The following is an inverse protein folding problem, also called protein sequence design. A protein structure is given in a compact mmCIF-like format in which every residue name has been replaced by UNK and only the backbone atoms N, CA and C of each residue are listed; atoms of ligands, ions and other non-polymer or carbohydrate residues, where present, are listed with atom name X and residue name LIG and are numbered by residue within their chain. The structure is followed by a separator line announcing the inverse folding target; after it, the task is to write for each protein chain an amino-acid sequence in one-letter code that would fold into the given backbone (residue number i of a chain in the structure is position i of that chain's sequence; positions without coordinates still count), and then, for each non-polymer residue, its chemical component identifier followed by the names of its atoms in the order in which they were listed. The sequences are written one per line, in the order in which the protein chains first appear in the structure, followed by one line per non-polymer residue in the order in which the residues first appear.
data_IF_937542548902
#
_entry.id   IF_937542548902
#
_cell.length_a   1.000
_cell.length_b   1.000
_cell.length_c   1.000
_cell.angle_alpha   90.00
_cell.angle_beta   90.00
_cell.angle_gamma   90.00
#
_symmetry.space_group_name_H-M   'P 1'
#
loop_
_entity.id
_entity.type
_entity.pdbx_description
1 polymer ?
#
# COMPACT_ATOMS: atom_id res chain seq x y z
N UNK A 1 -13.49 13.63 10.08
CA UNK A 1 -14.67 13.77 10.65
C UNK A 1 -15.44 12.38 10.47
N UNK A 2 -16.07 12.27 9.39
CA UNK A 2 -16.58 11.01 9.08
C UNK A 2 -16.01 9.87 8.88
N UNK A 3 -14.86 9.41 8.53
CA UNK A 3 -14.10 8.41 8.40
C UNK A 3 -14.13 8.19 10.10
N UNK A 4 -13.53 8.80 11.16
CA UNK A 4 -13.66 8.66 12.51
C UNK A 4 -14.97 8.60 12.99
N UNK A 5 -16.00 9.02 12.83
CA UNK A 5 -17.41 8.27 12.97
C UNK A 5 -17.82 7.15 12.47
N UNK A 6 -17.71 6.79 11.61
CA UNK A 6 -17.61 5.14 10.56
C UNK A 6 -16.63 4.29 11.96
N UNK A 7 -15.94 4.86 12.27
CA UNK A 7 -15.23 3.79 13.13
C UNK A 7 -15.55 4.06 14.17
N UNK A 8 -17.04 3.97 14.82
CA UNK A 8 -17.26 4.33 16.11
C UNK A 8 -16.77 5.79 17.16
N UNK A 9 -16.23 6.41 16.53
CA UNK A 9 -15.88 7.68 17.55
C UNK A 9 -16.87 8.82 17.64
N UNK A 10 -17.03 9.13 18.81
CA UNK A 10 -18.05 10.15 18.87
C UNK A 10 -18.05 11.68 18.13
N UNK A 11 -18.55 12.22 17.69
CA UNK A 11 -18.70 13.49 17.15
C UNK A 11 -17.34 14.41 17.58
N UNK A 12 -17.59 14.66 18.91
CA UNK A 12 -16.73 15.47 19.58
C UNK A 12 -16.00 14.76 19.79
N UNK A 13 -15.30 13.45 20.05
CA UNK A 13 -13.54 13.42 19.81
C UNK A 13 -13.00 12.97 18.21
N UNK A 14 -14.08 13.08 17.21
CA UNK A 14 -13.54 13.16 15.72
C UNK A 14 -13.48 14.29 15.46
N UNK A 15 -13.69 15.42 15.73
CA UNK A 15 -13.88 17.27 15.54
C UNK A 15 -12.72 17.09 16.06
N UNK A 16 -12.03 16.95 17.60
CA UNK A 16 -11.00 16.66 18.24
C UNK A 16 -9.63 16.11 17.72
N UNK A 17 -10.19 14.89 16.91
CA UNK A 17 -9.12 14.03 16.25
C UNK A 17 -8.12 14.85 15.15
N UNK A 18 -7.49 14.38 14.67
CA UNK A 18 -6.59 14.63 13.53
C UNK A 18 -5.44 13.19 12.69
N UNK A 19 -4.55 13.94 12.09
CA UNK A 19 -3.88 13.28 11.23
C UNK A 19 -2.25 12.62 11.59
N UNK A 20 -1.56 11.55 12.07
CA UNK A 20 -0.40 11.44 12.76
C UNK A 20 0.57 12.29 11.85
N UNK A 21 1.47 11.40 12.41
CA UNK A 21 2.55 11.81 11.31
C UNK A 21 2.99 11.45 9.45
N UNK A 22 2.26 9.95 9.34
CA UNK A 22 2.33 9.79 8.12
C UNK A 22 0.47 10.16 7.30
N UNK A 23 -0.36 9.19 8.16
CA UNK A 23 -1.85 8.71 7.15
C UNK A 23 -2.96 8.45 8.23
N UNK A 24 -2.38 7.84 9.40
CA UNK A 24 -3.20 7.13 10.09
C UNK A 24 -4.24 8.54 11.21
N UNK A 25 -5.58 8.52 10.80
CA UNK A 25 -6.60 9.42 11.47
C UNK A 25 -6.82 8.45 13.06
N UNK A 26 -6.79 9.57 14.24
CA UNK A 26 -7.24 9.19 15.65
C UNK A 26 -7.89 10.21 16.03
N UNK A 27 -8.76 9.69 17.21
CA UNK A 27 -9.36 10.31 18.31
C UNK A 27 -8.05 11.00 19.31
N UNK A 28 -6.99 12.14 19.20
CA UNK A 28 -6.57 12.36 20.09
C UNK A 28 -6.67 12.36 21.43
N UNK A 29 -5.61 12.29 22.05
CA UNK A 29 -5.44 11.95 23.53
C UNK A 29 -7.13 10.98 24.48
N UNK A 30 -7.57 10.61 23.31
CA UNK A 30 -8.86 9.70 23.39
C UNK A 30 -8.42 8.40 22.74
N UNK A 31 -7.51 7.83 22.17
CA UNK A 31 -7.43 6.53 21.06
C UNK A 31 -5.87 5.72 21.64
N UNK A 32 -5.92 4.66 21.68
CA UNK A 32 -4.90 3.96 21.56
C UNK A 32 -4.99 3.29 20.00
N UNK A 33 -3.94 3.92 19.31
CA UNK A 33 -4.00 3.72 17.94
C UNK A 33 -2.16 2.91 17.97
N UNK A 34 -2.52 1.75 17.64
CA UNK A 34 -1.60 0.78 17.55
C UNK A 34 -1.09 0.15 16.22
N UNK A 35 0.06 0.28 15.85
CA UNK A 35 0.07 -0.59 14.19
C UNK A 35 0.82 -1.57 14.69
N UNK A 36 -0.09 -2.85 14.16
CA UNK A 36 0.71 -4.14 14.43
C UNK A 36 1.13 -5.00 13.01
N UNK A 37 1.53 -3.80 12.02
CA UNK A 37 2.19 -3.87 11.06
C UNK A 37 1.68 -4.48 9.50
N UNK A 38 2.54 -5.11 8.42
CA UNK A 38 2.44 -4.76 7.28
C UNK A 38 1.85 -6.28 6.72
N UNK A 39 1.05 -6.38 5.46
CA UNK A 39 0.79 -7.23 4.72
C UNK A 39 0.99 -7.01 3.02
N UNK A 40 1.79 -7.58 2.89
CA UNK A 40 2.27 -8.10 1.44
C UNK A 40 1.35 -8.76 0.31
N UNK A 41 0.39 -7.35 -0.02
CA UNK A 41 -0.44 -8.37 -1.16
C UNK A 41 -0.34 -9.11 -2.22
N UNK A 42 0.58 -8.50 -2.84
CA UNK A 42 1.24 -9.04 -3.68
C UNK A 42 2.09 -10.39 -4.28
N UNK A 43 2.64 -10.78 -2.91
CA UNK A 43 3.38 -11.61 -2.11
C UNK A 43 2.59 -12.78 -1.96
N UNK A 44 0.93 -12.93 -1.50
CA UNK A 44 0.15 -13.38 -1.31
C UNK A 44 -0.73 -13.51 -2.69
N UNK A 45 -0.99 -13.13 -3.32
CA UNK A 45 -1.01 -13.85 -5.05
C UNK A 45 0.36 -14.50 -5.51
N UNK A 46 1.44 -14.14 -5.48
CA UNK A 46 2.28 -14.97 -5.97
C UNK A 46 1.75 -16.77 -5.33
N UNK A 47 1.41 -16.66 -4.16
CA UNK A 47 1.20 -17.71 -3.00
C UNK A 47 -0.11 -18.56 -3.77
N UNK A 48 -1.00 -17.62 -4.28
CA UNK A 48 -2.40 -18.44 -4.65
C UNK A 48 -1.70 -18.92 -6.71
N UNK A 49 -0.89 -17.91 -7.43
CA UNK A 49 -0.57 -18.36 -8.31
C UNK A 49 0.25 -20.10 -8.63
N UNK A 50 0.69 -20.44 -7.58
CA UNK A 50 1.99 -21.93 -6.98
C UNK A 50 1.21 -22.36 -5.58
N UNK A 51 -0.16 -22.32 -5.45
CA UNK A 51 -0.64 -23.29 -4.54
C UNK A 51 -0.44 -23.56 -3.61
N UNK A 52 0.04 -22.31 -2.66
CA UNK A 52 0.29 -21.78 -1.47
C UNK A 52 2.41 -21.89 -1.18
N UNK A 53 2.58 -22.50 -2.85
CA UNK A 53 4.21 -22.34 -2.35
C UNK A 53 5.13 -21.70 -2.60
N UNK A 54 5.51 -20.81 -1.94
CA UNK A 54 7.08 -19.88 -1.79
C UNK A 54 8.02 -20.37 -3.12
N UNK A 55 8.04 -19.35 -3.93
CA UNK A 55 9.54 -19.73 -5.17
C UNK A 55 10.56 -19.98 -4.78
N UNK A 56 10.67 -18.52 -3.62
CA UNK A 56 12.01 -18.30 -3.53
C UNK A 56 12.69 -19.14 -2.43
N UNK A 57 11.72 -19.98 -2.05
CA UNK A 57 12.79 -21.12 -0.53
C UNK A 57 12.03 -22.55 -1.12
N UNK A 58 11.06 -22.60 -1.92
CA UNK A 58 10.23 -24.06 -2.55
C UNK A 58 9.62 -24.42 -0.82
N UNK A 59 9.10 -23.67 0.06
CA UNK A 59 8.30 -24.00 1.08
C UNK A 59 7.11 -23.73 0.66
N UNK A 60 5.89 -24.73 1.33
CA UNK A 60 4.52 -24.51 1.63
C UNK A 60 4.43 -23.66 2.36
N UNK A 61 3.76 -22.36 1.92
CA UNK A 61 4.36 -21.37 3.58
C UNK A 61 2.14 -20.97 3.47
N UNK A 62 1.27 -20.84 2.17
CA UNK A 62 -0.16 -20.88 2.22
C UNK A 62 -0.88 -22.24 1.75
N UNK A 63 -2.14 -22.36 2.25
CA UNK A 63 -2.81 -23.69 2.17
C UNK A 63 -2.85 -23.94 0.72
N UNK A 64 -3.10 -25.36 0.50
CA UNK A 64 -3.53 -25.66 -1.02
C UNK A 64 -4.44 -24.84 -1.16
N UNK A 65 -4.59 -24.12 -2.41
CA UNK A 65 -5.74 -23.18 -3.22
C UNK A 65 -5.54 -23.87 -5.04
N UNK A 66 -5.12 -24.79 -4.96
CA UNK A 66 -5.35 -25.07 -6.55
C UNK A 66 -4.32 -24.46 -7.38
N UNK A 67 -3.90 -25.02 -8.40
CA UNK A 67 -2.70 -24.67 -9.51
C UNK A 67 -3.41 -23.43 -10.32
N UNK A 68 -2.64 -22.52 -10.33
CA UNK A 68 -3.23 -21.56 -11.30
C UNK A 68 -3.41 -21.96 -12.82
N UNK A 69 -3.01 -22.59 -13.33
CA UNK A 69 -2.92 -23.57 -14.48
C UNK A 69 -4.09 -24.41 -14.86
N UNK A 70 -4.94 -24.76 -13.51
CA UNK A 70 -5.96 -25.82 -13.97
C UNK A 70 -7.06 -24.68 -13.62
N UNK A 71 -7.33 -23.64 -13.35
CA UNK A 71 -8.43 -22.35 -13.40
C UNK A 71 -8.68 -22.12 -14.56
N UNK A 72 -9.55 -22.42 -14.74
CA UNK A 72 -10.77 -21.97 -15.91
C UNK A 72 -11.18 -20.46 -16.49
N UNK A 73 -11.49 -19.79 -15.05
CA UNK A 73 -12.02 -18.41 -14.77
C UNK A 73 -11.31 -17.80 -13.97
N UNK A 74 -11.24 -16.33 -14.37
CA UNK A 74 -10.80 -15.16 -13.45
C UNK A 74 -11.02 -15.70 -11.70
N UNK A 75 -12.50 -16.14 -11.47
CA UNK A 75 -12.62 -16.04 -10.33
C UNK A 75 -12.65 -17.06 -9.84
N UNK A 76 -12.23 -18.19 -10.73
CA UNK A 76 -11.54 -19.26 -9.62
C UNK A 76 -10.28 -18.88 -8.68
N UNK A 77 -9.63 -17.45 -9.75
CA UNK A 77 -8.28 -17.56 -9.10
C UNK A 77 -8.61 -16.59 -8.30
N UNK A 78 -9.34 -15.70 -8.30
CA UNK A 78 -9.51 -15.01 -7.52
C UNK A 78 -9.83 -15.65 -6.45
N UNK A 79 -10.87 -16.57 -6.40
CA UNK A 79 -10.92 -17.49 -4.97
C UNK A 79 -10.00 -17.80 -4.37
N UNK A 80 -9.28 -18.55 -4.97
CA UNK A 80 -7.74 -19.11 -4.66
C UNK A 80 -6.95 -17.94 -3.92
N UNK A 81 -7.46 -16.77 -4.46
CA UNK A 81 -6.37 -15.66 -3.52
C UNK A 81 -6.61 -15.17 -2.26
N UNK A 82 -8.02 -14.92 -2.30
CA UNK A 82 -9.04 -14.62 -1.58
C UNK A 82 -8.53 -15.31 -0.29
N UNK A 83 -8.73 -16.92 -0.47
CA UNK A 83 -8.32 -17.75 0.56
C UNK A 83 -6.70 -17.65 0.91
N UNK A 84 -6.14 -17.51 0.22
CA UNK A 84 -4.51 -17.08 1.04
C UNK A 84 -4.63 -16.30 1.43
N UNK A 85 -5.12 -15.03 1.50
CA UNK A 85 -5.58 -13.78 2.14
C UNK A 85 -6.09 -13.91 3.44
N UNK A 86 -7.05 -14.74 3.52
CA UNK A 86 -7.79 -15.08 4.62
C UNK A 86 -7.09 -16.10 5.80
N UNK A 87 -6.18 -16.95 5.29
CA UNK A 87 -5.34 -17.21 5.92
C UNK A 87 -3.92 -17.29 6.60
N UNK A 88 -3.45 -15.97 6.10
CA UNK A 88 -2.36 -15.01 6.31
C UNK A 88 -3.06 -13.88 6.97
N UNK A 89 -4.15 -13.53 7.07
CA UNK A 89 -4.64 -12.89 7.97
C UNK A 89 -5.24 -13.35 9.38
N UNK A 90 -5.86 -14.96 9.14
CA UNK A 90 -5.70 -15.87 10.50
C UNK A 90 -4.60 -15.56 11.29
N UNK A 91 -3.19 -16.13 11.01
CA UNK A 91 -2.20 -15.76 11.15
C UNK A 91 -1.26 -14.47 11.77
N UNK A 92 -1.59 -13.68 11.17
CA UNK A 92 -1.12 -12.66 11.54
C UNK A 92 -2.02 -12.02 12.75
N UNK A 93 -3.49 -11.56 12.53
CA UNK A 93 -3.86 -11.40 14.11
C UNK A 93 -4.27 -12.25 15.27
N UNK A 94 -3.79 -13.47 14.91
CA UNK A 94 -3.93 -13.79 15.94
C UNK A 94 -2.13 -14.04 16.51
N UNK A 95 -1.40 -13.92 15.86
CA UNK A 95 0.29 -13.74 15.90
C UNK A 95 -0.17 -11.96 16.92
N UNK A 96 -0.66 -11.03 16.30
CA UNK A 96 -0.57 -9.65 16.87
C UNK A 96 -1.15 -9.63 17.91
N UNK A 97 -2.58 -10.29 17.97
CA UNK A 97 -3.23 -10.64 19.42
C UNK A 97 -2.12 -11.08 20.48
N UNK A 98 -1.22 -11.92 20.35
CA UNK A 98 -0.73 -12.77 21.41
C UNK A 98 0.30 -11.69 21.76
N UNK A 99 0.79 -10.49 20.54
CA UNK A 99 2.08 -9.34 20.95
C UNK A 99 1.12 -8.44 22.05
N UNK A 100 -0.14 -8.12 21.68
CA UNK A 100 -0.72 -7.18 22.20
C UNK A 100 -0.63 -7.59 23.77
N UNK A 101 -0.83 -9.00 24.07
CA UNK A 101 -1.07 -9.49 25.29
C UNK A 101 -0.14 -9.43 26.43
N UNK A 102 1.23 -10.08 25.91
CA UNK A 102 2.68 -9.49 26.03
C UNK A 102 3.09 -8.16 26.66
N UNK A 103 2.55 -7.11 25.41
CA UNK A 103 2.85 -5.86 25.82
C UNK A 103 2.25 -4.96 27.35
N UNK A 104 0.80 -5.46 27.26
CA UNK A 104 -0.31 -5.30 27.94
C UNK A 104 0.52 -5.95 29.84
N UNK A 105 0.82 -7.10 29.59
CA UNK A 105 1.91 -7.65 30.83
C UNK A 105 3.39 -7.00 30.83
N UNK A 106 3.76 -7.33 30.27
CA UNK A 106 5.15 -6.94 30.40
C UNK A 106 5.81 -5.54 30.17
N UNK A 107 5.15 -4.79 29.62
CA UNK A 107 5.45 -3.24 28.60
C UNK A 107 4.64 -2.61 29.39
N UNK A 108 4.66 -2.23 30.76
CA UNK A 108 3.44 -0.99 30.53
C UNK A 108 3.73 0.47 30.45
N UNK A 109 3.23 1.33 30.09
CA UNK A 109 3.49 2.86 29.58
C UNK A 109 2.97 3.81 30.48
N UNK A 110 2.99 3.43 31.99
CA UNK A 110 2.40 4.77 32.46
C UNK A 110 2.04 6.14 32.67
N UNK A 111 3.15 6.59 32.04
CA UNK A 111 3.38 8.34 31.34
C UNK A 111 2.62 8.39 30.37
N UNK A 112 2.54 7.30 29.37
CA UNK A 112 1.82 7.41 28.15
C UNK A 112 -0.03 7.10 28.51
N UNK A 113 -0.14 6.23 29.55
CA UNK A 113 -0.93 6.17 30.16
C UNK A 113 -2.11 7.23 31.25
N UNK A 114 -0.95 8.15 31.50
CA UNK A 114 -1.75 9.47 32.30
C UNK A 114 -1.50 10.71 31.37
N UNK A 115 -1.48 10.15 30.09
CA UNK A 115 -1.51 11.51 29.03
C UNK A 115 -2.76 10.94 28.20
N UNK A 116 -3.17 9.57 28.68
CA UNK A 116 -4.65 9.34 27.47
C UNK A 116 -5.68 9.28 28.33
N UNK A 117 -6.96 9.78 28.39
CA UNK A 117 -7.85 9.97 28.32
C UNK A 117 -8.83 8.34 29.14
N UNK A 118 -9.72 7.95 30.05
CA UNK A 118 -9.97 7.27 30.44
C UNK A 118 -9.52 6.25 30.97
N UNK A 119 -7.75 5.90 30.96
CA UNK A 119 -6.90 5.24 31.68
C UNK A 119 -6.66 5.24 33.06
N UNK A 120 -6.56 6.23 33.64
CA UNK A 120 -6.87 6.69 34.94
C UNK A 120 -8.15 6.12 35.46
N UNK A 121 -9.20 6.34 34.98
CA UNK A 121 -10.63 6.02 35.66
C UNK A 121 -11.16 4.38 35.48
N UNK A 122 -10.50 3.90 34.18
CA UNK A 122 -10.58 2.57 34.23
C UNK A 122 -9.33 2.05 35.23
N UNK A 123 -8.60 2.70 35.67
CA UNK A 123 -7.55 1.88 36.00
C UNK A 123 -6.53 0.83 35.39
N UNK A 124 -6.92 0.68 34.04
CA UNK A 124 -5.86 0.43 33.07
C UNK A 124 -5.06 1.26 32.16
N UNK A 125 -3.66 0.36 32.12
CA UNK A 125 -2.41 1.08 31.07
C UNK A 125 -2.98 0.78 29.89
N UNK A 126 -2.89 1.86 29.22
CA UNK A 126 -2.85 2.09 27.40
C UNK A 126 -2.76 0.81 26.82
N UNK A 127 -1.72 -0.04 27.00
CA UNK A 127 -1.25 -0.77 26.35
C UNK A 127 -2.09 -2.14 26.56
N UNK A 128 -3.06 -1.59 28.05
CA UNK A 128 -4.08 -2.81 28.76
C UNK A 128 -5.37 -2.51 28.55
N UNK A 129 -5.48 -1.86 27.39
CA UNK A 129 -6.73 -1.43 26.54
C UNK A 129 -7.23 -0.40 27.73
N UNK A 130 -6.72 0.59 28.48
CA UNK A 130 -7.60 1.34 29.17
C UNK A 130 -7.85 3.15 28.50
N UNK A 131 -7.69 3.16 27.03
CA UNK A 131 -7.78 4.63 26.77
C UNK A 131 -9.64 3.89 26.11
N UNK A 132 -10.07 5.17 25.89
CA UNK A 132 -11.67 5.32 25.19
C UNK A 132 -11.89 4.58 24.38
N UNK A 133 -10.84 4.25 23.38
CA UNK A 133 -10.73 3.89 21.94
C UNK A 133 -10.04 3.14 21.96
N UNK A 134 -9.50 1.94 21.68
CA UNK A 134 -8.24 0.94 21.61
C UNK A 134 -8.51 0.41 19.80
N UNK A 135 -7.55 0.74 19.06
CA UNK A 135 -7.43 0.37 17.49
C UNK A 135 -6.28 -0.16 17.21
N UNK A 136 -6.22 -1.39 16.80
CA UNK A 136 -4.93 -1.89 16.31
C UNK A 136 -5.27 -2.04 14.34
N UNK A 137 -4.19 -1.61 14.26
CA UNK A 137 -3.81 -1.74 12.70
C UNK A 137 -2.99 -2.27 11.60
N UNK A 138 -3.55 -2.91 11.01
CA UNK A 138 -3.02 -3.71 9.89
C UNK A 138 -2.97 -2.66 8.27
N UNK A 139 -1.35 -2.45 8.02
CA UNK A 139 -1.19 -1.83 6.73
C UNK A 139 -1.33 -2.83 5.35
N UNK A 140 -2.19 -2.42 4.67
CA UNK A 140 -1.74 -3.07 3.04
C UNK A 140 -0.62 -2.81 2.31
N UNK A 141 0.20 -3.24 1.17
CA UNK A 141 1.20 -3.10 0.70
C UNK A 141 1.38 -3.54 -0.62
N UNK A 142 1.53 -2.78 -1.66
CA UNK A 142 1.72 -3.19 -3.52
C UNK A 142 -0.02 -3.31 -3.57
N UNK A 143 -1.29 -2.44 -3.41
CA UNK A 143 -2.20 -1.94 -3.61
C UNK A 143 -1.83 -1.97 -5.34
N UNK A 144 -0.78 -0.89 -6.21
CA UNK A 144 -0.67 -1.03 -7.25
C UNK A 144 -0.39 -2.16 -7.70
N UNK A 145 0.83 -2.65 -7.40
CA UNK A 145 1.50 -3.71 -7.81
C UNK A 145 0.25 -4.97 -8.45
N UNK A 146 0.02 -5.27 -7.22
CA UNK A 146 -0.89 -6.39 -7.16
C UNK A 146 -2.21 -6.11 -8.63
N UNK A 147 -3.26 -5.03 -8.71
CA UNK A 147 -3.80 -4.44 -9.12
C UNK A 147 -3.23 -4.72 -10.49
N UNK A 148 -2.31 -4.13 -11.09
CA UNK A 148 -1.15 -4.26 -12.21
C UNK A 148 -1.19 -6.02 -12.64
N UNK A 149 -1.17 -6.64 -11.49
CA UNK A 149 -0.95 -8.60 -11.47
C UNK A 149 -2.39 -8.89 -11.97
N UNK A 150 -3.22 -8.68 -11.12
CA UNK A 150 -4.90 -9.28 -11.42
C UNK A 150 -5.34 -8.51 -12.78
N UNK A 151 -4.44 -6.96 -13.62
CA UNK A 151 -5.35 -6.98 -14.56
C UNK A 151 -4.50 -7.31 -15.61
N UNK A 152 -3.16 -8.33 -15.36
CA UNK A 152 -2.37 -8.66 -16.72
C UNK A 152 -2.74 -10.20 -16.82
N UNK A 153 -2.93 -10.53 -15.78
CA UNK A 153 -3.29 -12.21 -15.69
C UNK A 153 -5.18 -12.18 -16.04
N UNK A 154 -6.05 -11.17 -15.84
CA UNK A 154 -7.07 -10.89 -16.41
C UNK A 154 -7.20 -10.69 -17.71
N UNK A 155 -6.80 -9.87 -18.37
CA UNK A 155 -6.26 -9.29 -19.71
C UNK A 155 -5.97 -10.24 -20.21
N UNK A 156 -4.90 -11.09 -20.14
CA UNK A 156 -4.30 -11.78 -21.01
C UNK A 156 -4.30 -13.67 -21.36
N UNK A 157 -4.70 -13.92 -19.96
CA UNK A 157 -4.79 -15.35 -19.98
C UNK A 157 -6.10 -15.26 -19.87
N UNK A 158 -7.25 -14.51 -20.02
CA UNK A 158 -8.32 -15.21 -19.25
C UNK A 158 -9.65 -14.29 -20.16
N UNK A 159 -9.42 -12.94 -20.62
CA UNK A 159 -10.92 -12.24 -21.68
C UNK A 159 -9.48 -12.54 -23.27
N UNK A 160 -8.70 -12.20 -23.36
CA UNK A 160 -7.82 -11.63 -24.73
C UNK A 160 -7.07 -13.45 -24.77
N UNK A 161 -6.57 -14.17 -24.53
CA UNK A 161 -5.73 -15.66 -24.32
C UNK A 161 -4.87 -14.99 -25.13
N UNK A 162 -4.01 -14.29 -25.02
CA UNK A 162 -2.68 -13.89 -25.71
C UNK A 162 -1.90 -15.17 -25.32
N UNK A 163 -1.95 -15.54 -24.06
CA UNK A 163 -0.44 -16.38 -23.55
C UNK A 163 -1.06 -17.34 -22.68
N UNK A 164 -1.27 -18.40 -22.48
CA UNK A 164 -1.17 -19.10 -20.93
C UNK A 164 -1.12 -19.08 -19.75
N UNK A 165 -1.87 -19.46 -18.68
CA UNK A 165 -1.29 -19.42 -17.65
C UNK A 165 0.45 -19.73 -17.47
N UNK A 166 0.69 -21.14 -18.02
CA UNK A 166 2.10 -21.84 -17.61
C UNK A 166 2.73 -21.23 -18.76
N UNK A 167 2.62 -20.59 -19.58
CA UNK A 167 3.01 -19.52 -20.24
C UNK A 167 3.85 -18.39 -19.11
N UNK A 168 2.92 -17.72 -18.56
CA UNK A 168 3.02 -16.44 -17.72
C UNK A 168 3.78 -16.93 -16.77
N UNK A 169 3.83 -18.29 -16.04
CA UNK A 169 4.00 -18.81 -14.83
C UNK A 169 5.98 -19.26 -15.06
N UNK A 170 5.60 -19.77 -16.14
CA UNK A 170 7.02 -20.13 -16.51
C UNK A 170 8.03 -18.46 -16.68
N UNK A 171 7.59 -17.57 -17.15
CA UNK A 171 7.85 -16.41 -17.29
C UNK A 171 8.51 -15.66 -16.25
N UNK A 172 7.85 -16.16 -15.30
CA UNK A 172 8.09 -15.27 -13.95
C UNK A 172 9.28 -15.81 -13.29
N UNK A 173 9.21 -17.31 -13.52
CA UNK A 173 10.31 -18.07 -12.81
C UNK A 173 11.54 -17.67 -13.59
N UNK A 174 11.26 -17.79 -14.51
CA UNK A 174 12.59 -17.02 -15.56
C UNK A 174 13.23 -16.04 -15.19
N UNK A 175 12.54 -14.99 -14.72
CA UNK A 175 12.76 -13.65 -14.50
C UNK A 175 12.40 -12.85 -15.88
N UNK A 176 11.70 -13.39 -16.58
CA UNK A 176 11.11 -13.27 -18.19
C UNK A 176 12.84 -12.82 -18.66
N UNK A 177 13.47 -14.06 -18.82
CA UNK A 177 14.59 -13.82 -19.30
C UNK A 177 13.86 -14.90 -20.78
N UNK A 178 14.19 -14.61 -21.96
CA UNK A 178 13.72 -15.46 -23.21
C UNK A 178 12.41 -15.38 -22.95
N UNK A 179 11.69 -14.36 -22.52
CA UNK A 179 10.19 -14.24 -22.52
C UNK A 179 10.03 -12.91 -22.97
N UNK A 180 10.59 -11.99 -23.90
CA UNK A 180 10.60 -10.85 -24.76
C UNK A 180 8.91 -10.49 -24.87
N UNK A 181 8.27 -11.42 -25.83
CA UNK A 181 6.95 -11.35 -26.24
C UNK A 181 6.23 -10.95 -24.71
N UNK A 182 5.96 -11.78 -23.75
CA UNK A 182 5.45 -11.83 -22.71
C UNK A 182 5.53 -10.39 -22.06
N UNK A 183 6.88 -10.07 -21.87
CA UNK A 183 7.14 -9.23 -21.24
C UNK A 183 6.31 -7.69 -21.59
N UNK A 184 6.89 -7.63 -22.78
CA UNK A 184 6.30 -6.16 -23.61
C UNK A 184 4.77 -6.29 -23.29
N UNK A 185 4.19 -8.06 -23.20
CA UNK A 185 2.17 -7.53 -23.45
C UNK A 185 2.05 -6.94 -22.09
N UNK A 186 2.73 -7.69 -20.86
CA UNK A 186 2.37 -7.11 -19.68
C UNK A 186 2.77 -6.04 -19.05
N UNK A 187 3.52 -5.06 -19.87
CA UNK A 187 4.13 -4.45 -19.48
C UNK A 187 3.24 -3.25 -20.32
N UNK A 188 2.93 -2.77 -21.09
CA UNK A 188 3.05 -2.16 -22.42
C UNK A 188 1.67 -2.53 -23.05
N UNK A 189 0.92 -3.61 -23.10
CA UNK A 189 -0.43 -3.66 -23.45
C UNK A 189 -1.26 -4.14 -22.44
N UNK A 190 -1.11 -4.11 -21.02
CA UNK A 190 -2.17 -4.27 -20.53
C UNK A 190 -2.79 -3.13 -19.87
N UNK A 191 -4.11 -2.62 -19.02
CA UNK A 191 -4.14 -1.46 -18.71
C UNK A 191 -3.96 -1.53 -17.49
N UNK A 192 -3.64 -0.12 -17.16
CA UNK A 192 -3.00 0.30 -15.94
C UNK A 192 -3.58 0.72 -14.88
N UNK A 193 -3.71 0.50 -13.43
CA UNK A 193 -4.31 1.53 -12.69
C UNK A 193 -3.48 2.91 -12.70
N UNK A 194 -4.15 3.61 -11.89
CA UNK A 194 -3.39 5.51 -11.94
C UNK A 194 -3.63 5.68 -13.43
N UNK A 195 -4.25 5.40 -13.94
CA UNK A 195 -4.08 5.81 -16.01
C UNK A 195 -6.02 6.32 -15.79
N UNK A 196 -6.71 6.37 -15.16
CA UNK A 196 -8.26 6.36 -15.41
C UNK A 196 -9.03 5.46 -16.33
N UNK A 197 -8.33 4.62 -16.08
CA UNK A 197 -8.70 3.24 -16.83
C UNK A 197 -9.90 1.96 -15.61
N UNK A 198 -11.28 2.38 -16.19
CA UNK A 198 -12.29 1.43 -15.03
C UNK A 198 -11.93 -0.37 -15.53
N UNK A 199 -11.19 -0.77 -16.15
CA UNK A 199 -10.55 -1.72 -16.09
C UNK A 199 -9.69 -2.12 -14.93
N UNK A 200 -9.10 -1.78 -14.64
CA UNK A 200 -7.80 -1.70 -13.98
C UNK A 200 -8.35 -1.18 -12.66
N UNK A 201 -8.78 0.27 -12.49
CA UNK A 201 -9.71 0.83 -11.46
C UNK A 201 -10.36 -0.10 -10.62
N UNK A 202 -10.95 -0.70 -11.52
CA UNK A 202 -12.19 -1.69 -11.02
C UNK A 202 -11.87 -3.12 -10.15
N UNK A 203 -10.56 -3.33 -10.68
CA UNK A 203 -9.47 -4.12 -9.83
C UNK A 203 -8.97 -3.86 -8.94
N UNK A 204 -8.29 -2.41 -8.50
CA UNK A 204 -7.73 -2.16 -7.39
C UNK A 204 -9.37 -1.96 -6.15
N UNK A 205 -10.00 -1.45 -6.78
CA UNK A 205 -11.48 -1.55 -6.23
C UNK A 205 -11.60 -2.84 -5.21
N UNK A 206 -11.98 -4.04 -6.13
CA UNK A 206 -11.81 -5.07 -5.82
C UNK A 206 -11.20 -6.01 -4.51
N UNK A 207 -9.72 -5.51 -4.70
CA UNK A 207 -9.15 -5.78 -3.80
C UNK A 207 -9.05 -4.99 -2.37
N UNK A 208 -9.12 -3.72 -2.43
CA UNK A 208 -9.20 -2.61 -1.59
C UNK A 208 -10.61 -3.22 -1.06
N UNK A 209 -11.78 -3.07 -1.18
CA UNK A 209 -12.50 -3.41 -0.86
C UNK A 209 -12.77 -5.03 0.08
N UNK A 210 -12.00 -5.83 -0.59
CA UNK A 210 -12.04 -7.20 -0.19
C UNK A 210 -11.40 -7.38 1.28
N UNK A 211 -9.74 -6.44 1.46
CA UNK A 211 -8.90 -6.68 2.52
C UNK A 211 -9.44 -5.78 3.15
N UNK A 212 -9.92 -4.77 2.89
CA UNK A 212 -10.48 -3.49 3.91
C UNK A 212 -11.75 -4.24 4.97
N UNK A 213 -12.67 -5.10 4.27
CA UNK A 213 -13.71 -6.07 4.49
C UNK A 213 -13.27 -7.18 5.17
N UNK A 214 -12.00 -8.10 5.18
CA UNK A 214 -11.45 -9.02 5.67
C UNK A 214 -10.62 -8.97 7.30
N UNK A 215 -10.42 -7.43 7.05
CA UNK A 215 -9.77 -6.95 8.34
C UNK A 215 -10.60 -6.22 9.44
N UNK A 216 -11.50 -5.47 8.91
CA UNK A 216 -12.00 -4.52 9.39
C UNK A 216 -12.94 -4.48 10.53
N UNK A 217 -12.56 -4.65 11.95
CA UNK A 217 -14.21 -4.86 13.14
C UNK A 217 -13.66 -5.97 13.65
N UNK A 218 -12.48 -7.08 13.04
CA UNK A 218 -12.18 -8.17 13.81
C UNK A 218 -11.13 -8.13 15.36
N UNK A 219 -11.79 -8.33 16.71
CA UNK A 219 -11.43 -8.42 17.69
C UNK A 219 -9.76 -8.19 18.16
N UNK A 220 -9.66 -7.21 18.64
CA UNK A 220 -7.85 -7.47 19.40
C UNK A 220 -8.02 -7.46 20.19
N UNK A 221 -6.96 -7.54 21.39
CA UNK A 221 -6.86 -7.90 22.79
C UNK A 221 -7.22 -6.84 23.64
N UNK A 222 -7.31 -5.92 23.02
CA UNK A 222 -7.34 -4.44 23.86
C UNK A 222 -8.81 -4.31 24.51
N UNK A 223 -9.81 -4.98 23.95
CA UNK A 223 -11.26 -4.87 23.67
C UNK A 223 -11.79 -3.75 22.78
N UNK A 224 -11.60 -3.31 21.41
CA UNK A 224 -10.82 -2.38 20.15
C UNK A 224 -11.03 -3.82 18.95
N UNK A 225 -11.00 -3.13 18.66
CA UNK A 225 -10.67 -3.84 16.72
C UNK A 225 -9.82 -3.20 16.14
N UNK A 226 -9.53 -4.01 14.79
CA UNK A 226 -8.39 -3.80 13.45
C UNK A 226 -9.28 -3.37 12.47
N UNK A 227 -8.61 -2.34 12.41
CA UNK A 227 -8.53 -1.43 10.90
C UNK A 227 -7.23 -1.52 9.75
N UNK A 228 -7.26 -0.83 8.33
CA UNK A 228 -6.62 -1.31 7.63
C UNK A 228 -6.24 0.54 7.55
N UNK A 229 -5.03 0.28 6.98
CA UNK A 229 -4.49 1.44 6.71
C UNK A 229 -3.44 1.08 5.03
N UNK A 230 -3.23 1.71 4.16
CA UNK A 230 -2.57 1.44 2.77
C UNK A 230 -1.54 2.29 2.62
N UNK A 231 -0.58 2.00 3.51
CA UNK A 231 1.06 2.92 4.16
C UNK A 231 2.14 1.74 4.15
N UNK A 232 3.07 2.04 3.43
CA UNK A 232 4.53 0.29 3.50
C UNK A 232 5.46 1.38 4.78
N UNK A 233 5.27 2.59 4.93
CA UNK A 233 6.63 3.12 5.70
C UNK A 233 8.10 2.88 4.77
N UNK A 234 8.73 2.14 4.77
CA UNK A 234 10.16 1.30 3.60
C UNK A 234 9.71 -0.08 3.09
N UNK A 235 8.62 -0.65 4.21
CA UNK A 235 8.75 -2.59 3.63
C UNK A 235 8.23 -2.73 2.55
N UNK A 236 7.69 -1.53 1.47
CA UNK A 236 7.57 -2.46 0.38
C UNK A 236 8.91 -2.46 -0.50
N UNK A 237 10.05 -2.15 -0.19
CA UNK A 237 11.40 -2.61 -0.85
C UNK A 237 11.61 -4.27 -0.15
N UNK A 238 11.79 -4.50 0.83
CA UNK A 238 12.03 -5.71 1.29
C UNK A 238 10.94 -6.88 0.79
N UNK A 239 9.31 -6.24 1.00
CA UNK A 239 8.37 -7.23 0.33
C UNK A 239 8.57 -7.81 -0.84
N UNK A 240 9.23 -6.56 -2.00
CA UNK A 240 9.57 -6.69 -2.91
C UNK A 240 10.61 -8.04 -3.41
N UNK A 241 11.83 -7.83 -2.67
CA UNK A 241 13.40 -8.35 -2.29
C UNK A 241 12.96 -10.07 -2.08
N UNK A 242 11.67 -10.11 -1.04
CA UNK A 242 10.90 -11.46 -1.32
C UNK A 242 10.06 -12.17 -1.89
N UNK A 243 10.12 -11.64 -3.43
CA UNK A 243 9.34 -12.32 -3.98
C UNK A 243 10.34 -12.85 -5.56
N UNK A 244 9.89 -13.53 -6.47
CA UNK A 244 10.03 -13.68 -7.73
C UNK A 244 9.32 -12.81 -8.46
N UNK A 245 9.64 -12.90 -10.07
CA UNK A 245 9.17 -11.77 -10.93
C UNK A 245 7.82 -11.94 -10.56
N UNK A 246 6.91 -11.02 -11.29
CA UNK A 246 4.99 -10.80 -11.27
C UNK A 246 4.75 -10.73 -12.19
N UNK A 247 3.44 -11.07 -12.42
CA UNK A 247 2.70 -11.07 -13.75
C UNK A 247 2.31 -9.66 -14.48
N UNK A 248 2.97 -8.41 -13.56
CA UNK A 248 2.33 -7.14 -14.37
C UNK A 248 4.04 -6.85 -14.92
N UNK A 249 5.34 -7.67 -14.84
CA UNK A 249 6.35 -7.11 -15.30
C UNK A 249 7.51 -6.94 -14.58
N UNK A 250 7.13 -6.98 -13.36
CA UNK A 250 8.13 -6.55 -12.00
C UNK A 250 9.28 -7.84 -12.03
N UNK A 251 10.43 -7.33 -11.96
CA UNK A 251 11.65 -8.58 -11.90
C UNK A 251 11.68 -8.83 -10.67
N UNK A 252 12.20 -9.56 -10.39
CA UNK A 252 12.56 -10.48 -8.90
C UNK A 252 13.48 -9.64 -8.07
N UNK A 253 13.26 -9.51 -6.99
CA UNK A 253 13.91 -8.48 -6.10
C UNK A 253 13.24 -6.89 -6.30
N UNK A 254 12.48 -6.72 -7.18
CA UNK A 254 12.58 -4.99 -7.49
C UNK A 254 11.51 -4.74 -6.48
N UNK A 255 11.38 -3.51 -5.59
CA UNK A 255 10.39 -2.97 -5.24
C UNK A 255 9.08 -3.15 -5.38
N UNK A 256 8.03 -3.59 -4.62
CA UNK A 256 6.33 -3.83 -4.69
C UNK A 256 6.19 -1.91 -4.79
N UNK A 257 5.14 -1.39 -5.29
CA UNK A 257 4.24 0.11 -5.01
C UNK A 257 3.95 0.26 -3.87
N UNK A 258 3.91 1.43 -3.45
CA UNK A 258 4.29 1.96 -1.80
C UNK A 258 2.28 2.79 -1.90
N UNK A 259 1.58 2.32 -0.62
CA UNK A 259 0.32 2.70 -0.31
C UNK A 259 -0.49 2.40 -1.15
N UNK A 260 -1.39 3.43 -1.70
CA UNK A 260 -2.23 2.93 -3.13
C UNK A 260 -1.66 4.07 -3.88
N UNK A 261 -0.28 4.27 -4.28
CA UNK A 261 0.53 4.43 -5.58
C UNK A 261 -0.04 3.73 -6.64
N UNK A 262 0.02 4.02 -7.82
CA UNK A 262 0.63 3.45 -9.00
C UNK A 262 1.60 2.47 -9.22
N UNK A 263 2.00 1.28 -9.56
CA UNK A 263 3.28 1.01 -10.18
C UNK A 263 4.13 1.90 -10.68
N UNK A 264 5.39 1.67 -10.38
CA UNK A 264 6.55 2.50 -10.99
C UNK A 264 6.60 2.94 -12.97
N UNK A 265 6.32 3.96 -13.52
CA UNK A 265 6.22 4.20 -14.42
C UNK A 265 4.81 3.40 -14.95
N UNK A 266 4.01 2.98 -14.64
CA UNK A 266 3.04 2.55 -15.10
C UNK A 266 2.26 3.71 -15.07
N UNK A 267 1.93 4.83 -14.75
CA UNK A 267 0.52 6.25 -14.25
C UNK A 267 1.72 7.30 -15.53
N UNK A 268 1.30 6.97 -16.95
CA UNK A 268 1.47 7.46 -17.81
C UNK A 268 0.53 8.71 -18.33
N UNK A 269 -0.73 8.83 -17.85
CA UNK A 269 -1.88 9.58 -18.19
C UNK A 269 -1.93 11.03 -17.09
N UNK A 270 -0.77 11.38 -16.39
CA UNK A 270 -0.63 12.34 -15.49
C UNK A 270 -1.35 12.26 -14.38
N UNK A 271 -0.65 13.08 -13.48
CA UNK A 271 -1.69 13.18 -12.09
C UNK A 271 -2.93 13.37 -12.15
N UNK A 272 -3.61 14.09 -12.78
CA UNK A 272 -5.29 14.36 -12.86
C UNK A 272 -5.98 12.85 -12.83
N UNK A 273 -4.88 11.87 -14.02
CA UNK A 273 -5.60 10.74 -13.93
C UNK A 273 -5.34 9.15 -12.82
N UNK A 274 -4.10 10.30 -12.06
CA UNK A 274 -3.66 9.22 -10.51
C UNK A 274 -4.43 9.67 -9.60
N UNK A 275 -5.25 11.29 -9.42
CA UNK A 275 -5.89 11.11 -8.48
C UNK A 275 -6.77 10.81 -8.65
N UNK A 276 -7.84 10.54 -9.77
CA UNK A 276 -9.00 9.89 -10.38
C UNK A 276 -8.77 8.86 -9.80
N UNK A 277 -7.76 7.97 -10.49
CA UNK A 277 -7.87 6.34 -10.14
C UNK A 277 -8.12 5.97 -8.60
N UNK A 278 -7.29 6.63 -7.88
CA UNK A 278 -7.34 6.60 -6.35
C UNK A 278 -8.42 7.21 -5.97
N UNK A 279 -9.29 7.89 -6.15
CA UNK A 279 -10.42 8.38 -5.50
C UNK A 279 -12.09 7.51 -5.69
N UNK A 280 -11.42 6.48 -6.77
CA UNK A 280 -12.86 5.60 -6.86
C UNK A 280 -12.89 4.28 -5.66
N UNK A 281 -11.68 4.48 -4.96
CA UNK A 281 -11.85 3.85 -3.56
C UNK A 281 -12.34 4.66 -2.21
N UNK A 282 -13.36 3.74 -1.41
CA UNK A 282 -13.96 4.12 -0.41
C UNK A 282 -12.92 4.56 0.52
N UNK A 283 -11.90 5.90 0.77
CA UNK A 283 -11.27 5.78 1.87
C UNK A 283 -12.08 5.94 3.26
N UNK A 284 -13.07 6.69 3.28
CA UNK A 284 -13.79 6.62 4.78
C UNK A 284 -14.03 4.81 5.49
N UNK A 285 -13.45 4.10 5.14
CA UNK A 285 -13.44 2.54 5.01
C UNK A 285 -12.03 2.41 6.17
N UNK A 286 -11.24 3.03 5.78
CA UNK A 286 -9.57 2.67 6.30
C UNK A 286 -9.64 3.73 7.48
N UNK A 287 -8.21 3.58 8.24
CA UNK A 287 -7.44 4.48 9.23
C UNK A 287 -6.66 5.32 8.48
N UNK A 288 -6.79 5.38 7.10
CA UNK A 288 -5.79 5.72 6.07
C UNK A 288 -4.86 5.78 4.96
N UNK A 289 -4.63 6.02 3.55
CA UNK A 289 -4.70 5.70 2.63
C UNK A 289 -3.27 7.20 2.06
N UNK A 290 -1.87 6.17 1.92
CA UNK A 290 -0.80 7.01 1.05
C UNK A 290 -0.81 7.03 0.11
N UNK A 291 -0.75 8.46 -1.04
CA UNK A 291 -0.41 8.94 -2.20
C UNK A 291 0.83 9.70 -2.18
N UNK A 292 1.70 8.87 -3.21
CA UNK A 292 2.80 9.81 -3.63
C UNK A 292 2.71 10.39 -5.10
N UNK A 293 2.67 11.23 -5.28
CA UNK A 293 3.60 12.07 -6.61
C UNK A 293 4.92 12.65 -6.91
N UNK A 294 5.42 12.54 -7.59
CA UNK A 294 6.79 13.05 -8.06
C UNK A 294 6.38 14.06 -9.24
N UNK A 295 7.03 15.60 -9.53
CA UNK A 295 6.91 16.28 -9.75
C UNK A 295 8.45 17.21 -9.99
N UNK A 296 9.25 17.37 -11.22
CA UNK A 296 10.00 18.12 -11.58
C UNK A 296 10.20 19.88 -11.01
N UNK A 297 10.96 20.42 -10.41
CA UNK A 297 10.27 21.85 -10.31
C UNK A 297 9.95 22.63 -11.36
N UNK A 298 10.33 22.55 -12.43
CA UNK A 298 9.37 23.27 -13.31
C UNK A 298 8.56 23.10 -13.74
N UNK A 299 7.69 22.12 -13.28
CA UNK A 299 6.47 22.02 -13.78
C UNK A 299 5.33 22.30 -12.21
N UNK A 300 6.06 22.88 -11.47
CA UNK A 300 5.56 23.60 -10.34
C UNK A 300 5.56 24.99 -10.02
N UNK A 301 6.64 25.34 -11.29
CA UNK A 301 6.92 26.60 -11.03
C UNK A 301 6.03 27.72 -11.30
N UNK A 302 6.47 29.16 -11.01
CA UNK A 302 5.18 30.32 -11.22
C UNK A 302 4.25 30.06 -10.53
N UNK A 303 3.49 31.78 -10.70
CA UNK A 303 2.05 30.86 -10.19
C UNK A 303 1.00 30.37 -10.78
N UNK A 304 1.12 30.15 -12.20
CA UNK A 304 0.78 29.15 -13.09
C UNK A 304 1.03 27.57 -12.36
N UNK A 305 2.14 27.28 -12.37
CA UNK A 305 2.56 25.53 -11.52
C UNK A 305 1.96 25.75 -10.00
N UNK A 306 1.91 26.97 -9.31
CA UNK A 306 1.50 26.72 -8.36
C UNK A 306 -0.12 26.50 -7.94
N UNK A 307 -0.92 26.94 -9.03
CA UNK A 307 -2.28 27.16 -9.10
C UNK A 307 -2.63 26.08 -9.60
N UNK A 308 -2.42 25.36 -10.73
CA UNK A 308 -2.43 23.89 -10.79
C UNK A 308 -2.37 23.13 -9.73
N UNK A 309 -1.32 23.15 -9.53
CA UNK A 309 -0.94 21.99 -7.86
C UNK A 309 -2.10 22.17 -6.80
N UNK A 310 -2.38 23.43 -6.61
CA UNK A 310 -3.17 23.74 -5.32
C UNK A 310 -4.82 22.97 -5.94
N UNK A 311 -5.32 23.51 -7.23
CA UNK A 311 -6.24 22.51 -7.88
C UNK A 311 -5.97 20.94 -7.82
N UNK A 312 -5.21 20.57 -8.23
CA UNK A 312 -4.75 19.29 -8.36
C UNK A 312 -5.15 18.61 -6.69
N UNK A 313 -4.74 19.26 -5.37
CA UNK A 313 -4.71 19.11 -4.28
C UNK A 313 -6.32 19.07 -3.85
N UNK A 314 -7.28 19.85 -4.26
CA UNK A 314 -8.60 20.73 -4.03
C UNK A 314 -9.37 19.29 -4.64
N UNK A 315 -9.43 19.27 -6.01
CA UNK A 315 -10.14 18.11 -6.32
C UNK A 315 -9.59 17.13 -6.19
N UNK A 316 -7.82 16.51 -5.79
CA UNK A 316 -8.60 15.09 -4.64
C UNK A 316 -9.06 15.06 -3.87
N UNK A 317 -9.26 16.35 -3.26
CA UNK A 317 -9.90 16.07 -1.65
C UNK A 317 -11.68 16.43 -1.52
N UNK A 318 -11.94 16.89 -3.11
CA UNK A 318 -13.09 17.08 -3.00
C UNK A 318 -13.70 16.07 -3.81
N UNK A 319 -12.93 15.16 -4.21
CA UNK A 319 -13.44 13.69 -4.79
C UNK A 319 -13.62 12.74 -3.49
N UNK A 320 -12.98 13.23 -2.23
CA UNK A 320 -13.04 12.38 -1.27
C UNK A 320 -11.53 11.38 -0.74
N UNK A 321 -11.03 11.90 -1.79
CA UNK A 321 -9.24 11.74 -1.31
C UNK A 321 -8.85 11.35 0.12
N UNK A 322 -7.72 11.09 0.50
CA UNK A 322 -7.60 10.77 2.28
C UNK A 322 -6.35 11.62 2.17
N UNK A 323 -5.68 11.68 1.47
CA UNK A 323 -4.07 11.86 1.65
C UNK A 323 -3.37 11.83 0.46
N UNK A 324 -2.59 13.12 0.25
CA UNK A 324 -1.34 13.29 -0.92
C UNK A 324 -0.15 13.92 -0.65
N UNK A 325 0.97 13.55 -1.16
CA UNK A 325 2.53 13.86 -0.56
C UNK A 325 2.89 14.44 -1.90
N UNK A 326 3.99 14.93 -1.89
CA UNK A 326 4.66 14.93 -3.22
C UNK A 326 6.19 14.97 -2.68
N UNK A 327 6.90 14.96 -3.91
CA UNK A 327 8.30 15.01 -3.84
C UNK A 327 8.43 16.63 -5.34
N UNK A 328 9.10 17.53 -4.88
CA UNK A 328 9.22 18.43 -5.83
C UNK A 328 10.75 18.29 -6.45
N UNK A 329 11.38 17.42 -6.95
CA UNK A 329 12.59 17.02 -7.43
C UNK A 329 12.88 16.25 -8.84
N UNK A 330 13.66 16.93 -9.52
CA UNK A 330 13.81 16.37 -10.74
C UNK A 330 15.20 14.58 -10.52
N UNK A 331 14.65 13.81 -11.26
CA UNK A 331 15.49 12.30 -11.40
C UNK A 331 16.90 12.69 -11.08
N UNK A 332 17.26 13.79 -12.12
CA UNK A 332 18.91 14.14 -12.61
C UNK A 332 19.56 14.87 -11.33
N UNK A 333 18.54 15.29 -10.62
CA UNK A 333 19.04 15.36 -9.01
C UNK A 333 19.62 14.52 -8.13
N UNK A 334 18.42 13.76 -7.92
CA UNK A 334 18.54 12.49 -7.39
C UNK A 334 19.67 11.70 -7.86
N UNK A 335 19.96 11.34 -9.32
CA UNK A 335 21.26 10.76 -9.20
C UNK A 335 22.57 11.41 -8.95
N UNK A 336 22.48 12.69 -9.16
CA UNK A 336 23.62 13.46 -8.79
C UNK A 336 24.01 13.57 -6.89
N UNK A 337 22.93 13.63 -6.85
CA UNK A 337 22.94 13.42 -5.10
C UNK A 337 23.52 11.52 -4.35
N UNK A 338 23.34 11.10 -4.91
CA UNK A 338 23.28 9.81 -5.21
C UNK A 338 24.79 9.06 -5.16
N UNK A 339 24.88 9.92 -6.01
CA UNK A 339 26.44 10.07 -6.65
C UNK A 339 27.77 10.57 -5.76
N UNK A 340 27.08 12.14 -5.92
CA UNK A 340 28.00 13.10 -4.62
C UNK A 340 27.39 13.36 -3.67
N UNK A 341 27.01 12.83 -2.58
CA UNK A 341 26.42 12.67 -1.47
C UNK A 341 26.43 14.23 -0.85
N UNK A 342 28.13 14.37 -0.73
CA UNK A 342 28.35 15.48 0.65
C UNK A 342 27.81 17.13 -0.49
N UNK A 343 28.12 16.73 -1.64
CA UNK A 343 27.37 18.35 -2.62
C UNK A 343 25.86 18.11 -2.13
N UNK A 344 24.88 17.27 -1.77
CA UNK A 344 23.65 17.56 -1.60
C UNK A 344 23.34 17.01 -0.14
N UNK A 345 24.21 17.51 0.68
CA UNK A 345 23.69 17.07 2.21
C UNK A 345 21.99 17.54 2.63
N UNK A 346 21.58 18.44 2.13
CA UNK A 346 20.46 19.37 2.52
C UNK A 346 19.00 19.21 2.29
N UNK A 347 19.48 18.19 0.83
CA UNK A 347 18.63 17.04 0.29
C UNK A 347 17.55 16.58 0.93
N UNK A 348 16.47 16.93 1.18
CA UNK A 348 15.36 16.11 1.51
C UNK A 348 14.66 15.77 0.94
N UNK A 349 13.85 14.63 0.74
CA UNK A 349 13.24 13.70 0.46
C UNK A 349 12.20 13.54 1.03
N UNK A 350 10.41 13.34 0.59
CA UNK A 350 9.23 12.42 1.47
C UNK A 350 9.50 11.30 0.90
N UNK A 351 9.51 9.97 1.69
CA UNK A 351 9.27 8.72 1.67
C UNK A 351 7.56 7.80 1.67
N UNK A 352 7.56 7.87 2.71
CA UNK A 352 5.95 7.67 2.70
C UNK A 352 5.39 7.45 3.64
N UNK A 353 4.98 8.66 4.09
CA UNK A 353 4.66 9.52 5.66
C UNK A 353 5.63 10.30 6.57
N UNK A 354 6.53 10.40 5.99
CA UNK A 354 8.01 11.08 6.61
C UNK A 354 8.75 11.45 5.12
N UNK A 355 9.47 12.37 6.62
CA UNK A 355 10.89 13.06 5.59
C UNK A 355 12.25 12.78 5.86
N UNK A 356 13.37 12.42 5.06
CA UNK A 356 14.45 12.40 5.22
C UNK A 356 15.48 13.24 4.19
N UNK A 357 16.82 13.72 4.78
CA UNK A 357 17.85 13.37 4.11
C UNK A 357 18.30 12.32 3.12
N UNK A 358 18.12 12.99 1.59
CA UNK A 358 17.86 11.63 0.55
C UNK A 358 19.60 10.65 0.96
N UNK A 359 20.57 11.64 1.15
CA UNK A 359 22.16 10.62 1.54
C UNK A 359 22.29 9.82 2.60
N UNK A 360 20.83 9.81 3.91
CA UNK A 360 20.83 9.01 4.74
C UNK A 360 20.05 7.97 4.23
N UNK A 361 19.20 7.44 3.29
CA UNK A 361 18.47 6.75 2.90
C UNK A 361 19.88 5.46 2.68
N UNK A 362 19.37 4.34 2.96
CA UNK A 362 20.36 3.37 2.08
C UNK A 362 19.74 3.04 0.68
N UNK A 363 20.69 2.74 -0.11
CA UNK A 363 20.62 2.59 -1.46
C UNK A 363 19.29 1.87 -2.44
N UNK A 364 18.88 0.95 -1.97
CA UNK A 364 17.27 0.17 -2.29
C UNK A 364 16.41 1.52 -1.99
N UNK A 365 16.44 2.03 -1.50
CA UNK A 365 15.26 2.82 -1.01
C UNK A 365 15.72 4.34 -1.88
N UNK A 366 16.42 4.84 -1.90
CA UNK A 366 16.89 6.22 -3.39
C UNK A 366 17.01 5.37 -4.70
N UNK A 367 17.04 4.23 -4.83
CA UNK A 367 16.67 3.95 -6.31
C UNK A 367 15.36 4.03 -6.35
N UNK A 368 14.52 3.65 -5.21
CA UNK A 368 12.97 3.69 -5.54
C UNK A 368 12.42 4.67 -5.50
N UNK A 369 13.11 5.92 -4.89
CA UNK A 369 12.74 7.33 -5.54
C UNK A 369 13.00 7.70 -6.68
N UNK A 370 14.10 7.61 -6.82
CA UNK A 370 14.41 7.92 -8.32
C UNK A 370 13.80 7.22 -9.07
N UNK A 371 12.97 6.09 -8.83
CA UNK A 371 12.31 5.18 -10.33
C UNK A 371 10.41 5.61 -10.65
N UNK A 372 10.48 6.83 -9.37
CA UNK A 372 9.43 6.78 -8.88
C UNK A 372 8.73 7.77 -10.29
N UNK A 373 7.58 7.92 -10.81
CA UNK A 373 6.89 8.95 -12.15
C UNK A 373 6.90 9.98 -11.74
N UNK A 374 7.73 10.88 -13.02
CA UNK A 374 7.87 12.55 -12.49
C UNK A 374 6.63 12.92 -13.55
N UNK A 375 5.51 13.36 -12.88
CA UNK A 375 4.57 13.57 -13.05
C UNK A 375 4.24 15.30 -14.07
N UNK A 376 3.91 15.13 -14.80
CA UNK A 376 3.39 16.29 -16.00
C UNK A 376 1.80 16.57 -15.87
N UNK A 377 1.59 18.20 -15.90
CA UNK A 377 0.22 18.22 -16.26
C UNK A 377 -0.06 18.57 -17.79
N UNK A 378 1.22 17.86 -18.21
CA UNK A 378 0.50 18.18 -20.39
C UNK A 378 0.35 19.35 -20.40
N UNK A 379 0.89 19.48 -21.41
CA UNK A 379 0.56 20.90 -22.26
C UNK A 379 0.00 20.84 -23.39
#
# INVERSE_FOLDING_TARGET
IQELMNAGKSLEDARKGGCSGCVETGAFGNEAYILQGYFNLPKIFELALFDGVDQMTGRQLGPRTGRAEDFQTFDQLWDAYTRQIEYFLSVKIRGSNIIEALYAKYMPVPFLSILTNDCIASGKDYNAGGARYNTSVIQGVGAGTITDCLAAVKYHVYDNRSFTMAELLSAMRDNFQGHDRILNLVRNKTPKYGNDDDYADGLMRKVFNYFVESVSGRPNMRGGTYRVDMLPTTCHIYFGDVMIASPNGRLAHKPVSEGISPEKGADINGPTAVIKSCAKMDHLKTGGTLLNQKFTPAVVAGEEGLDRMADLVRTYFDMDGHHIQFNVVGRETLLAAQKNPEEYRDLIVRVAGYSDYFRNLDKPLQDEIIERTEQDFGC
#
